data_IF_488287615374
#
_entry.id   IF_488287615374
#
_cell.length_a   1.000
_cell.length_b   1.000
_cell.length_c   1.000
_cell.angle_alpha   90.00
_cell.angle_beta   90.00
_cell.angle_gamma   90.00
#
_symmetry.space_group_name_H-M   'P 1'
#
loop_
_entity.id
_entity.type
_entity.pdbx_description
1 polymer ?
#
# COMPACT_ATOMS: atom_id res chain seq x y z
N UNK A 1 23.07 -25.46 -32.13
CA UNK A 1 21.79 -25.00 -31.54
C UNK A 1 21.87 -23.78 -30.59
N UNK A 2 21.91 -22.24 -30.86
CA UNK A 2 21.70 -21.53 -29.83
C UNK A 2 20.75 -21.34 -29.11
N UNK A 3 20.94 -21.60 -27.84
CA UNK A 3 20.37 -21.31 -26.55
C UNK A 3 19.96 -20.49 -26.65
N UNK A 4 18.82 -19.37 -26.91
CA UNK A 4 18.07 -18.32 -26.27
C UNK A 4 18.48 -18.24 -24.66
N UNK A 5 18.92 -17.21 -24.03
CA UNK A 5 18.92 -17.14 -22.88
C UNK A 5 17.05 -16.21 -22.97
N UNK A 6 16.56 -17.01 -22.01
CA UNK A 6 15.58 -16.17 -21.51
C UNK A 6 15.96 -15.51 -20.58
N UNK A 7 15.32 -13.86 -21.19
CA UNK A 7 15.38 -12.66 -20.34
C UNK A 7 15.05 -12.96 -19.20
N UNK A 8 16.00 -12.37 -17.91
CA UNK A 8 15.54 -13.20 -16.15
C UNK A 8 14.18 -12.44 -15.79
N UNK A 9 13.12 -11.50 -16.46
CA UNK A 9 12.30 -11.18 -16.33
C UNK A 9 11.10 -12.50 -16.36
N UNK A 10 11.26 -13.73 -17.32
CA UNK A 10 10.76 -14.87 -17.64
C UNK A 10 11.01 -15.93 -16.43
N UNK A 11 12.24 -15.44 -15.19
CA UNK A 11 12.57 -16.84 -14.09
C UNK A 11 11.42 -17.14 -13.15
N UNK A 12 10.27 -16.44 -13.17
CA UNK A 12 9.12 -16.41 -12.31
C UNK A 12 8.03 -16.13 -12.77
N UNK A 13 6.62 -16.90 -12.12
CA UNK A 13 5.44 -16.80 -12.47
C UNK A 13 4.96 -16.28 -11.67
N UNK A 14 3.58 -15.88 -12.20
CA UNK A 14 2.68 -15.33 -11.05
C UNK A 14 2.09 -16.66 -10.90
N UNK A 15 1.67 -16.39 -9.54
CA UNK A 15 0.53 -17.22 -8.06
C UNK A 15 -0.70 -16.00 -8.74
N UNK A 16 -1.15 -16.07 -9.82
CA UNK A 16 -2.28 -15.27 -9.51
C UNK A 16 -3.91 -15.82 -9.01
N UNK A 17 -4.01 -14.93 -9.00
CA UNK A 17 -5.86 -15.26 -8.28
C UNK A 17 -6.60 -15.62 -9.41
N UNK A 18 -7.35 -16.34 -9.15
CA UNK A 18 -8.58 -17.21 -9.91
C UNK A 18 -9.68 -15.94 -9.97
N UNK A 19 -10.99 -15.83 -10.70
CA UNK A 19 -11.76 -14.92 -10.85
C UNK A 19 -12.69 -15.05 -9.68
N UNK A 20 -12.89 -16.00 -9.07
CA UNK A 20 -13.64 -15.71 -7.85
C UNK A 20 -12.98 -14.84 -6.80
N UNK A 21 -11.60 -15.53 -6.51
CA UNK A 21 -10.79 -14.70 -6.07
C UNK A 21 -10.54 -13.45 -5.64
N UNK A 22 -10.56 -12.79 -7.39
CA UNK A 22 -10.43 -11.78 -7.60
C UNK A 22 -12.04 -10.82 -7.82
N UNK A 23 -13.25 -11.40 -7.48
CA UNK A 23 -14.76 -10.66 -7.50
C UNK A 23 -15.06 -10.76 -5.59
N UNK A 24 -14.39 -11.70 -5.34
CA UNK A 24 -14.29 -11.45 -3.86
C UNK A 24 -13.39 -10.64 -2.72
N UNK A 25 -12.11 -10.84 -3.74
CA UNK A 25 -11.09 -9.83 -3.31
C UNK A 25 -11.17 -8.35 -3.53
N UNK A 26 -12.01 -8.02 -4.57
CA UNK A 26 -12.42 -6.86 -4.81
C UNK A 26 -13.26 -6.08 -3.59
N UNK A 27 -14.58 -6.90 -3.44
CA UNK A 27 -15.45 -6.50 -2.54
C UNK A 27 -14.49 -6.60 -1.09
N UNK A 28 -14.25 -6.92 -0.50
CA UNK A 28 -12.87 -6.91 -0.20
C UNK A 28 -12.21 -5.80 0.31
N UNK A 29 -11.89 -5.65 -0.67
CA UNK A 29 -10.85 -4.40 -0.75
C UNK A 29 -11.49 -3.03 -0.55
N UNK A 30 -12.74 -3.02 -1.04
CA UNK A 30 -13.66 -1.87 -0.89
C UNK A 30 -13.69 -1.85 0.60
N UNK A 31 -14.49 -2.72 1.58
CA UNK A 31 -14.61 -3.09 2.80
C UNK A 31 -13.49 -2.47 3.54
N UNK A 32 -11.92 -3.00 3.12
CA UNK A 32 -11.01 -2.23 3.85
C UNK A 32 -10.41 -1.30 3.46
N UNK A 33 -10.35 -0.49 2.57
CA UNK A 33 -10.35 0.69 2.40
C UNK A 33 -11.21 1.69 2.66
N UNK A 34 -12.63 1.30 2.36
CA UNK A 34 -13.45 2.29 3.37
C UNK A 34 -13.59 2.13 4.76
N UNK A 35 -13.07 1.26 5.12
CA UNK A 35 -13.64 0.97 6.63
C UNK A 35 -13.59 1.99 8.07
N UNK A 36 -12.81 3.03 7.57
CA UNK A 36 -12.94 4.18 8.64
C UNK A 36 -14.23 4.89 8.08
N UNK A 37 -14.67 5.13 6.54
CA UNK A 37 -15.82 6.21 6.46
C UNK A 37 -17.06 5.07 7.22
N UNK A 38 -17.04 3.89 6.51
CA UNK A 38 -18.67 2.49 6.96
C UNK A 38 -18.61 2.66 8.61
N UNK A 39 -17.49 2.80 9.27
CA UNK A 39 -17.44 2.57 10.67
C UNK A 39 -18.14 4.27 11.28
N UNK A 40 -17.41 5.08 10.84
CA UNK A 40 -18.17 6.22 11.10
C UNK A 40 -19.16 6.25 11.04
N UNK A 41 -20.34 6.05 9.80
CA UNK A 41 -21.25 6.43 9.24
C UNK A 41 -22.28 5.43 10.02
N UNK A 42 -21.91 3.97 10.49
CA UNK A 42 -22.78 3.08 11.20
C UNK A 42 -22.76 4.00 12.75
N UNK A 43 -21.58 4.35 13.41
CA UNK A 43 -21.95 5.23 14.44
C UNK A 43 -22.43 6.64 14.73
N UNK A 44 -22.90 6.96 13.73
CA UNK A 44 -23.77 8.11 13.93
C UNK A 44 -25.18 7.60 13.77
N UNK A 45 -25.48 6.28 13.43
CA UNK A 45 -26.81 5.64 13.98
C UNK A 45 -26.93 5.33 15.30
N UNK A 46 -26.22 5.40 16.08
CA UNK A 46 -26.20 4.55 17.30
C UNK A 46 -26.55 5.74 18.42
N UNK A 47 -27.51 6.13 18.95
CA UNK A 47 -28.11 7.27 20.04
C UNK A 47 -27.31 7.05 21.25
N UNK A 48 -27.06 5.62 21.47
CA UNK A 48 -26.54 5.64 22.62
C UNK A 48 -24.84 5.45 22.65
N UNK A 49 -24.65 5.62 21.81
CA UNK A 49 -22.71 5.89 22.13
C UNK A 49 -22.90 7.26 22.14
N UNK A 50 -22.23 7.85 22.89
CA UNK A 50 -22.17 9.01 24.21
C UNK A 50 -20.53 10.07 23.42
N UNK A 51 -19.22 9.22 23.01
CA UNK A 51 -18.48 9.41 21.90
C UNK A 51 -18.24 8.61 21.08
N UNK A 52 -18.58 8.68 19.68
CA UNK A 52 -18.23 7.65 18.52
C UNK A 52 -16.78 7.83 18.05
N UNK A 53 -16.30 9.00 18.33
CA UNK A 53 -14.44 9.37 18.02
C UNK A 53 -13.74 8.54 18.41
N UNK A 54 -14.46 8.33 20.17
CA UNK A 54 -13.61 7.04 20.91
C UNK A 54 -13.53 5.65 20.54
N UNK A 55 -14.34 5.32 19.99
CA UNK A 55 -14.80 3.70 19.40
C UNK A 55 -14.27 3.77 18.30
N UNK A 56 -14.31 4.75 17.27
CA UNK A 56 -14.27 4.50 15.93
C UNK A 56 -12.89 3.78 15.73
N UNK A 57 -11.83 4.04 15.87
CA UNK A 57 -10.65 3.71 15.72
C UNK A 57 -10.78 2.06 16.08
N UNK A 58 -11.00 2.00 17.49
CA UNK A 58 -11.11 0.52 17.60
C UNK A 58 -11.95 -0.74 16.69
N UNK A 59 -13.12 0.10 16.42
CA UNK A 59 -14.32 -1.16 15.12
C UNK A 59 -13.03 -0.84 13.74
N UNK A 60 -12.79 0.25 13.67
CA UNK A 60 -12.07 0.22 12.07
C UNK A 60 -11.00 -1.08 12.02
N UNK A 61 -10.20 -0.99 13.12
CA UNK A 61 -8.86 -1.88 13.16
C UNK A 61 -9.71 -3.30 13.39
N UNK A 62 -10.43 -3.50 14.14
CA UNK A 62 -11.70 -4.94 13.78
C UNK A 62 -11.46 -5.15 12.98
N UNK A 63 -12.79 -4.01 12.10
CA UNK A 63 -13.28 -4.73 10.61
C UNK A 63 -12.01 -4.66 9.54
N UNK A 64 -11.04 -4.19 9.63
CA UNK A 64 -9.94 -4.49 8.85
C UNK A 64 -9.32 -5.99 9.24
N UNK A 65 -8.87 -5.90 10.43
CA UNK A 65 -8.25 -7.38 11.09
C UNK A 65 -8.85 -8.60 10.45
N UNK A 66 -10.75 -8.39 10.38
CA UNK A 66 -11.82 -9.54 9.81
C UNK A 66 -11.46 -9.60 8.53
N UNK A 67 -11.11 -8.50 8.06
CA UNK A 67 -11.31 -9.31 6.61
C UNK A 67 -9.68 -9.26 6.03
N UNK A 68 -9.02 -8.96 7.44
CA UNK A 68 -7.61 -9.37 6.56
C UNK A 68 -7.52 -10.73 6.74
N UNK A 69 -7.97 -11.59 7.71
CA UNK A 69 -8.51 -12.44 8.48
C UNK A 69 -9.13 -14.01 6.95
N UNK A 70 -9.97 -12.77 6.36
CA UNK A 70 -11.39 -13.55 5.42
C UNK A 70 -10.39 -13.70 4.39
N UNK A 71 -8.86 -12.58 3.73
CA UNK A 71 -8.47 -12.79 2.63
C UNK A 71 -7.62 -14.04 3.02
N UNK A 72 -6.49 -14.19 3.93
CA UNK A 72 -6.12 -15.58 4.59
C UNK A 72 -6.77 -16.69 4.54
N UNK A 73 -8.24 -16.55 4.68
CA UNK A 73 -8.65 -17.91 4.38
C UNK A 73 -8.84 -18.24 2.80
N UNK A 74 -9.41 -16.79 2.06
CA UNK A 74 -9.97 -16.95 0.32
C UNK A 74 -8.45 -17.39 -0.08
N UNK A 75 -7.64 -16.72 0.25
CA UNK A 75 -6.64 -16.52 -0.88
C UNK A 75 -4.80 -17.74 0.09
N UNK A 76 -5.49 -18.75 0.87
CA UNK A 76 -4.73 -19.51 2.06
C UNK A 76 -3.77 -19.76 1.28
N UNK A 77 -4.21 -20.82 0.05
CA UNK A 77 -3.13 -21.38 -0.87
C UNK A 77 -2.19 -21.16 -2.26
N UNK A 78 -2.76 -19.36 -2.23
CA UNK A 78 -1.75 -18.66 -2.87
C UNK A 78 -0.55 -17.96 -1.92
N UNK A 79 -1.45 -17.68 -1.13
CA UNK A 79 -0.44 -16.89 0.34
C UNK A 79 0.90 -18.23 0.74
N UNK A 80 0.45 -19.44 1.22
CA UNK A 80 1.42 -20.28 1.52
C UNK A 80 2.19 -20.58 0.47
N UNK A 81 1.90 -20.76 -1.11
CA UNK A 81 2.56 -20.59 -1.98
C UNK A 81 3.60 -19.60 -2.09
N UNK A 82 3.51 -18.29 -1.76
CA UNK A 82 4.82 -16.78 -1.79
C UNK A 82 5.18 -17.21 -0.66
N UNK A 83 4.71 -17.40 0.55
CA UNK A 83 5.86 -17.92 1.86
C UNK A 83 7.00 -18.88 1.57
N UNK A 84 6.45 -20.38 0.89
CA UNK A 84 6.87 -21.50 0.41
C UNK A 84 8.25 -21.48 -0.57
N UNK A 85 7.76 -20.54 -1.69
CA UNK A 85 8.66 -19.66 -2.66
C UNK A 85 9.96 -19.22 -2.23
N UNK A 86 9.59 -18.17 -1.05
CA UNK A 86 10.53 -17.13 -0.39
C UNK A 86 11.30 -18.07 0.68
N UNK A 87 10.94 -18.95 1.01
CA UNK A 87 11.55 -20.02 2.13
C UNK A 87 12.67 -20.81 1.52
N UNK A 88 11.87 -21.49 -0.07
CA UNK A 88 12.91 -22.17 -0.67
C UNK A 88 14.15 -21.35 -1.88
N UNK A 89 13.78 -20.11 -1.88
CA UNK A 89 14.76 -19.62 -2.14
C UNK A 89 16.48 -19.20 -1.75
N UNK A 90 17.32 -19.07 -2.24
CA UNK A 90 18.14 -18.72 -1.31
C UNK A 90 18.24 -17.13 -0.45
N UNK A 91 18.88 -17.27 0.82
CA UNK A 91 18.90 -15.73 1.62
C UNK A 91 19.14 -14.57 0.38
N UNK A 92 20.48 -15.19 -0.25
CA UNK A 92 21.19 -13.64 -1.19
C UNK A 92 20.39 -13.34 -2.23
N UNK A 93 19.33 -14.57 -2.62
CA UNK A 93 18.47 -13.66 -4.18
C UNK A 93 17.29 -13.02 -3.29
N UNK A 94 16.42 -13.41 -2.54
CA UNK A 94 15.79 -12.90 -1.56
C UNK A 94 16.06 -11.08 -0.89
N UNK A 95 17.40 -11.25 -0.19
CA UNK A 95 18.15 -9.74 0.00
C UNK A 95 18.17 -9.19 -1.23
N UNK A 96 18.52 -9.44 -2.22
CA UNK A 96 18.85 -8.78 -3.19
C UNK A 96 17.46 -8.56 -4.09
N UNK A 97 16.69 -8.99 -4.08
CA UNK A 97 15.12 -8.34 -3.96
C UNK A 97 14.63 -7.35 -3.32
N UNK A 98 14.94 -7.65 -2.10
CA UNK A 98 14.39 -6.13 -1.39
C UNK A 98 15.47 -5.29 -1.52
N UNK A 99 16.81 -5.39 -1.55
CA UNK A 99 17.56 -4.02 -1.69
C UNK A 99 17.09 -3.35 -2.98
N UNK A 100 17.20 -4.11 -4.02
CA UNK A 100 16.31 -3.61 -5.27
C UNK A 100 14.75 -2.72 -4.67
N UNK A 101 14.21 -3.42 -4.20
CA UNK A 101 13.17 -2.43 -4.06
C UNK A 101 13.49 -1.16 -3.19
N UNK A 102 14.00 -1.34 -2.21
CA UNK A 102 14.57 0.03 -0.93
C UNK A 102 15.44 1.09 -2.51
N UNK A 103 16.35 0.17 -3.38
CA UNK A 103 16.85 1.51 -4.03
C UNK A 103 15.94 2.03 -5.63
N UNK A 104 14.81 1.12 -5.97
CA UNK A 104 13.35 1.83 -6.29
C UNK A 104 12.96 2.91 -5.86
N UNK A 105 12.79 2.91 -4.47
CA UNK A 105 11.76 3.90 -3.66
C UNK A 105 12.92 4.87 -3.49
N UNK A 106 14.11 4.97 -3.44
CA UNK A 106 15.03 5.63 -3.05
C UNK A 106 15.46 6.67 -4.23
N UNK A 107 15.30 6.21 -5.19
CA UNK A 107 15.40 6.30 -6.85
C UNK A 107 14.59 7.61 -7.15
N UNK A 108 13.23 7.10 -6.71
CA UNK A 108 11.34 7.44 -7.34
C UNK A 108 11.50 8.58 -6.27
N UNK A 109 12.22 8.61 -4.78
CA UNK A 109 11.93 10.13 -3.93
C UNK A 109 13.14 10.98 -4.67
N UNK A 110 14.00 10.71 -4.73
CA UNK A 110 14.97 11.30 -5.46
C UNK A 110 14.68 12.34 -6.40
N UNK A 111 13.95 11.23 -7.26
CA UNK A 111 13.72 12.27 -9.01
C UNK A 111 12.40 12.96 -8.41
N UNK A 112 11.64 12.45 -7.24
CA UNK A 112 10.50 13.58 -6.62
C UNK A 112 10.79 14.66 -6.27
N UNK A 113 11.59 14.71 -5.21
CA UNK A 113 12.51 15.88 -4.74
C UNK A 113 13.17 17.19 -5.51
N UNK A 114 13.60 16.37 -6.70
CA UNK A 114 14.30 17.12 -7.75
C UNK A 114 13.68 18.00 -8.62
N UNK A 115 12.04 17.29 -9.07
CA UNK A 115 11.35 17.73 -9.77
C UNK A 115 10.87 18.52 -8.98
N UNK A 116 10.56 18.88 -8.04
CA UNK A 116 9.65 19.97 -7.22
C UNK A 116 10.88 20.99 -6.96
N UNK A 117 11.52 20.91 -6.57
CA UNK A 117 12.70 21.88 -6.46
C UNK A 117 13.20 22.25 -7.91
N UNK A 118 13.19 22.05 -9.21
CA UNK A 118 12.74 22.12 -10.52
C UNK A 118 12.13 23.35 -11.12
N UNK A 119 10.34 22.74 -10.35
CA UNK A 119 9.27 23.52 -10.17
C UNK A 119 9.51 24.63 -9.37
N UNK A 120 9.98 24.46 -8.16
CA UNK A 120 10.19 25.95 -7.56
C UNK A 120 10.69 27.17 -7.95
N UNK A 121 12.26 26.59 -8.59
CA UNK A 121 12.77 27.27 -9.62
C UNK A 121 12.35 28.10 -10.58
N UNK A 122 11.47 27.25 -11.55
CA UNK A 122 11.08 27.98 -12.74
C UNK A 122 10.12 28.73 -12.51
N UNK A 123 8.95 27.86 -11.87
CA UNK A 123 7.84 29.05 -11.42
C UNK A 123 7.80 29.90 -10.09
N UNK A 124 9.01 29.98 -9.36
CA UNK A 124 8.94 30.86 -8.27
C UNK A 124 8.19 30.87 -7.44
N UNK A 125 7.97 29.79 -7.40
CA UNK A 125 6.97 29.10 -6.46
C UNK A 125 7.01 28.51 -5.30
N UNK A 126 6.57 29.41 -4.10
CA UNK A 126 7.28 28.76 -2.20
C UNK A 126 6.19 27.56 -2.85
N UNK A 127 7.29 26.27 -2.24
CA UNK A 127 6.73 25.12 -2.23
C UNK A 127 6.91 24.72 -0.75
N UNK A 128 7.62 25.62 0.54
CA UNK A 128 7.23 25.27 1.59
C UNK A 128 5.94 24.76 1.98
N UNK A 129 5.09 25.59 1.79
CA UNK A 129 3.84 25.24 2.17
C UNK A 129 3.35 23.99 1.72
N UNK A 130 3.81 23.21 0.93
CA UNK A 130 3.77 22.38 0.56
C UNK A 130 4.12 20.80 1.76
N UNK A 131 5.49 21.49 2.31
CA UNK A 131 6.47 20.74 2.76
C UNK A 131 6.46 20.95 4.59
N UNK A 132 4.82 21.81 4.76
CA UNK A 132 5.03 22.38 6.46
C UNK A 132 3.20 21.30 6.43
N UNK A 133 3.69 20.50 7.27
CA UNK A 133 3.14 19.59 8.27
C UNK A 133 2.87 17.99 7.78
N UNK A 134 2.25 17.49 8.54
CA UNK A 134 2.40 15.60 7.92
C UNK A 134 0.87 15.71 7.55
N UNK A 135 0.94 14.61 6.40
CA UNK A 135 -0.46 14.21 5.88
C UNK A 135 -1.72 14.42 6.83
N UNK A 136 -2.96 14.55 6.64
CA UNK A 136 -4.12 14.10 7.57
C UNK A 136 -3.75 12.54 7.91
N UNK A 137 -3.91 11.75 6.89
CA UNK A 137 -3.53 10.20 7.40
C UNK A 137 -2.47 9.85 8.73
N UNK A 138 -1.55 10.79 8.39
CA UNK A 138 -0.22 10.70 9.19
C UNK A 138 -0.79 11.17 10.72
N UNK A 139 -1.15 12.75 10.61
CA UNK A 139 -1.86 13.10 12.40
C UNK A 139 -2.37 12.25 12.55
N UNK A 140 -3.61 11.58 12.32
CA UNK A 140 -4.68 10.34 12.30
C UNK A 140 -4.19 9.00 12.93
N UNK A 141 -2.86 8.68 12.01
CA UNK A 141 -2.23 7.67 12.48
C UNK A 141 -1.86 8.10 14.02
N UNK A 142 -0.96 9.37 14.55
CA UNK A 142 0.12 9.78 15.75
C UNK A 142 -1.07 9.82 16.89
N UNK A 143 -2.52 10.32 16.38
CA UNK A 143 -3.10 10.87 17.12
C UNK A 143 -3.82 9.49 18.35
N UNK A 144 -4.19 8.08 17.54
CA UNK A 144 -4.66 7.09 17.83
C UNK A 144 -3.60 5.78 18.35
N UNK A 145 -2.17 6.59 17.83
CA UNK A 145 -1.05 5.47 18.62
C UNK A 145 -0.54 6.20 20.06
N UNK A 146 -0.71 7.35 20.11
CA UNK A 146 -0.89 8.14 21.14
C UNK A 146 -1.66 7.71 22.13
N UNK A 147 -3.21 7.70 22.21
CA UNK A 147 -4.26 7.49 22.77
C UNK A 147 -4.41 5.74 23.18
N UNK A 148 -3.59 4.78 22.25
CA UNK A 148 -4.02 3.35 22.12
C UNK A 148 -2.42 2.96 21.68
N UNK A 149 -1.26 2.74 22.37
CA UNK A 149 0.37 2.45 21.69
C UNK A 149 0.48 0.99 20.78
N UNK A 150 -0.85 -0.09 21.35
CA UNK A 150 -0.53 -1.49 20.71
C UNK A 150 -1.21 -1.43 19.56
N UNK A 151 -1.52 0.17 18.86
CA UNK A 151 -2.46 0.77 17.59
C UNK A 151 -0.34 0.37 16.93
N UNK A 152 0.26 0.49 17.29
CA UNK A 152 1.74 0.42 16.39
C UNK A 152 1.55 -1.23 15.77
N UNK A 153 1.45 -2.05 16.53
CA UNK A 153 1.61 -3.17 15.78
C UNK A 153 1.09 -3.48 14.78
N UNK A 154 -0.51 -2.71 14.62
CA UNK A 154 -1.60 -3.14 13.36
C UNK A 154 -0.96 -2.01 12.30
N UNK A 155 -0.27 -0.65 12.69
CA UNK A 155 0.42 -0.09 11.68
C UNK A 155 1.31 -0.42 11.11
N UNK A 156 2.02 -0.49 12.06
CA UNK A 156 3.86 -1.33 11.18
C UNK A 156 3.43 -2.60 10.56
N UNK A 157 2.46 -3.48 11.12
CA UNK A 157 3.17 -4.69 10.80
C UNK A 157 1.04 -5.41 9.72
N UNK A 158 0.36 -5.13 10.43
CA UNK A 158 -0.80 -5.67 9.45
C UNK A 158 -1.17 -5.01 8.83
N UNK A 159 -1.27 -3.61 9.06
CA UNK A 159 -1.90 -2.55 7.43
C UNK A 159 -1.07 -2.53 6.39
N UNK A 160 0.43 -3.04 6.64
CA UNK A 160 1.00 -3.02 5.34
C UNK A 160 0.70 -4.58 5.00
N UNK A 161 0.85 -5.54 5.91
CA UNK A 161 0.56 -6.85 4.69
C UNK A 161 -1.00 -6.87 3.97
N UNK A 162 -2.14 -6.27 4.60
CA UNK A 162 -3.50 -6.05 3.75
C UNK A 162 -3.45 -5.18 2.86
N UNK A 163 -2.41 -4.21 2.91
CA UNK A 163 -2.78 -3.22 1.31
C UNK A 163 -1.67 -3.40 0.79
N UNK A 164 -0.50 -4.63 0.85
CA UNK A 164 0.08 -5.35 -0.12
C UNK A 164 -1.06 -6.56 -0.96
N UNK A 165 -1.77 -7.01 -0.10
CA UNK A 165 -2.76 -8.36 -0.51
C UNK A 165 -4.01 -7.27 -1.47
N UNK A 166 -4.50 -6.07 -0.62
CA UNK A 166 -5.13 -4.97 -1.47
C UNK A 166 -4.90 -4.63 -3.02
N UNK A 167 -3.44 -3.76 -3.04
CA UNK A 167 -3.38 -3.39 -3.76
C UNK A 167 -1.96 -4.11 -4.89
N UNK A 168 -1.43 -5.03 -4.48
CA UNK A 168 -0.42 -5.89 -5.40
C UNK A 168 -1.36 -7.26 -5.88
N UNK A 169 -2.00 -7.78 -4.57
CA UNK A 169 -2.44 -9.05 -5.36
C UNK A 169 -3.81 -8.90 -5.56
N UNK A 170 -4.68 -8.31 -5.26
CA UNK A 170 -5.61 -7.82 -6.15
C UNK A 170 -6.30 -7.42 -7.47
N UNK A 171 -5.67 -5.85 -6.69
CA UNK A 171 -6.01 -4.81 -7.86
C UNK A 171 -5.19 -4.93 -9.22
N UNK A 172 -3.66 -4.94 -8.77
CA UNK A 172 -2.27 -5.45 -9.54
C UNK A 172 -3.47 -6.13 -10.59
N UNK A 173 -3.37 -7.59 -10.49
CA UNK A 173 -4.18 -8.83 -11.43
C UNK A 173 -4.94 -8.45 -11.74
N UNK A 174 -6.06 -7.75 -11.10
CA UNK A 174 -6.97 -7.14 -11.84
C UNK A 174 -6.94 -6.09 -12.90
N UNK A 175 -5.77 -5.68 -12.98
CA UNK A 175 -5.44 -4.90 -14.27
C UNK A 175 -4.11 -5.23 -14.86
N UNK A 176 -4.03 -6.15 -14.53
CA UNK A 176 -2.76 -6.70 -15.55
C UNK A 176 -2.46 -6.91 -16.80
N UNK A 177 -3.99 -7.73 -17.18
CA UNK A 177 -4.41 -8.12 -18.64
C UNK A 177 -4.37 -6.74 -19.71
N UNK A 178 -4.06 -5.73 -19.30
CA UNK A 178 -4.46 -4.29 -20.16
C UNK A 178 -2.31 -4.41 -19.82
N UNK A 179 -1.77 -4.66 -19.52
CA UNK A 179 -0.15 -4.60 -19.39
C UNK A 179 0.25 -4.05 -17.77
N UNK A 180 2.01 -4.89 -17.55
CA UNK A 180 2.73 -4.32 -16.55
C UNK A 180 2.76 -2.96 -16.10
N UNK A 181 2.78 -2.19 -16.97
CA UNK A 181 2.82 -1.06 -16.53
C UNK A 181 1.73 -0.46 -16.00
N UNK A 182 0.41 -0.69 -16.64
CA UNK A 182 -0.70 -0.36 -16.65
C UNK A 182 -0.79 -0.35 -15.52
N UNK A 183 -0.95 -2.07 -15.10
CA UNK A 183 -1.14 -2.37 -13.32
C UNK A 183 -0.47 -1.66 -12.59
N UNK A 184 1.14 -1.80 -12.36
CA UNK A 184 1.78 -1.16 -11.67
C UNK A 184 1.44 0.74 -11.52
N UNK A 185 1.26 1.76 -12.21
CA UNK A 185 0.83 2.79 -12.76
C UNK A 185 -0.60 2.79 -11.76
N UNK A 186 -1.34 1.99 -12.03
CA UNK A 186 -3.31 2.26 -11.39
C UNK A 186 -3.12 1.61 -9.98
N UNK A 187 -2.41 0.54 -9.53
CA UNK A 187 -2.42 -0.01 -8.57
C UNK A 187 -1.47 0.62 -7.64
N UNK A 188 -0.53 1.58 -7.83
CA UNK A 188 0.02 2.86 -7.11
C UNK A 188 -0.68 4.04 -6.90
N UNK A 189 -1.21 4.07 -7.90
CA UNK A 189 -2.37 5.57 -8.01
C UNK A 189 -3.26 5.27 -6.77
N UNK A 190 -4.18 4.10 -7.10
CA UNK A 190 -5.12 3.84 -5.96
C UNK A 190 -4.80 3.82 -4.52
N UNK A 191 -3.32 3.39 -4.40
CA UNK A 191 -3.01 2.84 -3.24
C UNK A 191 -3.04 4.54 -2.82
N UNK A 192 -2.12 5.35 -3.76
CA UNK A 192 -1.81 6.61 -3.17
C UNK A 192 -2.97 8.01 -2.51
N UNK A 193 -4.03 7.26 -3.18
CA UNK A 193 -5.99 7.98 -3.34
C UNK A 193 -6.19 7.32 -1.91
N UNK A 194 -5.67 6.34 -1.54
CA UNK A 194 -6.37 5.89 -0.22
C UNK A 194 -5.93 6.43 1.25
N UNK A 195 -4.90 7.20 0.99
CA UNK A 195 -4.05 7.80 2.27
C UNK A 195 -4.17 9.05 1.95
N UNK A 196 -4.55 9.96 1.30
CA UNK A 196 -5.09 11.45 1.25
C UNK A 196 -6.64 11.86 0.89
N UNK A 197 -7.52 10.63 1.43
CA UNK A 197 -8.88 11.07 0.51
C UNK A 197 -9.50 12.12 1.92
N UNK A 198 -8.58 12.21 3.13
CA UNK A 198 -9.02 13.47 4.26
C UNK A 198 -8.26 14.33 3.31
N UNK A 199 -7.55 15.27 3.03
CA UNK A 199 -7.04 16.46 2.43
C UNK A 199 -8.44 16.61 1.31
N UNK A 200 -8.82 15.50 0.63
CA UNK A 200 -9.74 15.94 -0.87
C UNK A 200 -11.43 16.26 -0.29
N UNK A 201 -11.32 15.65 0.62
CA UNK A 201 -12.10 15.85 1.60
C UNK A 201 -12.64 16.71 2.21
N UNK A 202 -11.57 17.90 2.67
CA UNK A 202 -11.57 19.09 3.33
C UNK A 202 -11.24 20.42 2.07
N UNK A 203 -11.49 20.00 1.39
CA UNK A 203 -10.79 20.99 -0.12
C UNK A 203 -9.23 21.16 -0.20
N UNK A 204 -8.39 20.41 0.47
CA UNK A 204 -7.03 20.86 0.23
C UNK A 204 -6.30 19.55 -1.26
N UNK A 205 -7.13 20.56 -1.91
CA UNK A 205 -6.81 19.34 -3.26
C UNK A 205 -5.00 19.29 -3.48
N UNK A 206 -4.74 21.07 -3.30
CA UNK A 206 -2.79 21.22 -3.76
C UNK A 206 -1.97 20.29 -2.74
N UNK A 207 -2.35 19.84 -1.36
CA UNK A 207 -1.57 19.26 -0.59
C UNK A 207 -1.73 18.01 -0.73
N UNK A 208 -3.37 17.73 -0.89
CA UNK A 208 -3.77 16.32 -0.99
C UNK A 208 -2.93 15.34 -2.75
N UNK A 209 -2.94 16.51 -3.32
CA UNK A 209 -1.79 16.19 -4.66
C UNK A 209 -0.43 15.94 -4.43
N UNK A 210 0.32 16.99 -3.50
CA UNK A 210 1.63 16.78 -3.04
C UNK A 210 1.67 15.24 -1.90
N UNK A 211 0.75 15.16 -1.15
CA UNK A 211 0.66 13.81 -0.05
C UNK A 211 0.48 12.38 -1.28
N UNK A 212 -0.61 13.00 -2.21
CA UNK A 212 -0.43 11.92 -3.11
C UNK A 212 0.51 11.24 -3.84
N UNK A 213 1.25 12.25 -4.29
CA UNK A 213 2.53 11.60 -5.37
C UNK A 213 3.62 10.86 -4.73
N UNK A 214 3.44 11.44 -2.69
CA UNK A 214 4.37 10.86 -2.09
C UNK A 214 4.25 9.82 -1.58
N UNK A 215 2.88 9.17 -1.15
CA UNK A 215 2.57 7.83 -1.18
C UNK A 215 2.89 7.08 -2.23
N UNK A 216 2.61 7.73 -3.36
CA UNK A 216 2.75 6.77 -4.70
C UNK A 216 3.97 6.37 -5.06
N UNK A 217 4.95 7.10 -4.25
CA UNK A 217 6.63 6.49 -4.67
C UNK A 217 6.57 5.27 -4.03
N UNK A 218 6.47 5.30 -2.77
CA UNK A 218 6.73 3.55 -2.36
C UNK A 218 5.66 2.56 -3.02
N UNK A 219 4.48 3.01 -3.64
CA UNK A 219 3.51 1.86 -4.41
C UNK A 219 4.16 1.85 -5.68
N UNK A 220 5.27 2.60 -6.24
CA UNK A 220 5.62 2.36 -7.41
C UNK A 220 6.63 1.40 -7.59
N UNK A 221 7.72 1.38 -6.36
CA UNK A 221 8.69 0.40 -6.23
C UNK A 221 8.19 -0.43 -5.17
N UNK A 222 7.42 -1.08 -4.81
CA UNK A 222 6.42 -1.95 -4.20
C UNK A 222 5.92 -2.51 -5.48
N UNK A 223 5.23 -2.41 -6.24
CA UNK A 223 4.26 -2.55 -7.59
C UNK A 223 5.84 -2.99 -8.65
N UNK A 224 6.47 -2.86 -8.30
CA UNK A 224 7.51 -2.64 -9.64
C UNK A 224 8.35 -3.98 -9.41
N UNK A 225 8.89 -4.00 -8.26
CA UNK A 225 8.97 -5.66 -7.49
C UNK A 225 8.31 -6.48 -7.30
N UNK A 226 7.08 -6.69 -7.48
CA UNK A 226 6.04 -7.18 -8.01
C UNK A 226 5.89 -7.95 -8.94
N UNK A 227 5.86 -6.80 -10.06
CA UNK A 227 6.31 -7.43 -11.75
C UNK A 227 7.13 -8.41 -11.80
N UNK A 228 8.28 -7.73 -11.51
CA UNK A 228 9.68 -8.60 -11.44
C UNK A 228 10.06 -9.62 -11.03
N UNK A 229 9.72 -9.88 -9.39
CA UNK A 229 10.03 -10.80 -8.48
C UNK A 229 8.63 -12.28 -8.48
N UNK A 230 7.44 -11.19 -8.56
CA UNK A 230 6.23 -11.96 -9.07
C UNK A 230 5.69 -12.74 -7.20
N UNK A 231 6.45 -12.30 -6.11
CA UNK A 231 6.57 -13.26 -5.04
C UNK A 231 5.74 -11.99 -3.91
N UNK A 232 4.73 -12.35 -3.43
CA UNK A 232 4.09 -11.03 -2.74
C UNK A 232 4.87 -10.71 -1.51
N UNK A 233 5.35 -11.68 -0.56
CA UNK A 233 6.07 -11.43 0.34
C UNK A 233 7.13 -10.68 0.55
N UNK A 234 7.90 -10.22 -0.90
CA UNK A 234 9.12 -9.12 -1.07
C UNK A 234 8.37 -7.48 -0.86
N UNK A 235 6.78 -7.92 -1.14
CA UNK A 235 6.23 -6.51 -1.32
C UNK A 235 5.80 -6.07 0.24
N UNK A 236 5.64 -7.17 1.11
CA UNK A 236 5.26 -7.00 2.64
C UNK A 236 6.10 -6.77 3.35
N UNK A 237 6.93 -6.87 3.12
CA UNK A 237 8.64 -6.93 3.59
C UNK A 237 8.88 -5.54 3.66
N UNK A 238 8.84 -5.11 2.39
CA UNK A 238 9.54 -3.90 1.67
C UNK A 238 8.35 -2.86 2.28
N UNK A 239 6.89 -2.93 2.60
CA UNK A 239 6.01 -2.09 3.17
C UNK A 239 6.34 -2.02 4.80
N UNK A 240 6.75 -3.51 5.37
CA UNK A 240 6.94 -2.96 7.31
C UNK A 240 8.24 -2.55 7.16
N UNK A 241 9.34 -2.30 6.13
CA UNK A 241 10.12 -1.64 6.33
C UNK A 241 10.33 -0.49 6.23
N UNK A 242 9.62 0.09 5.25
CA UNK A 242 9.17 1.64 5.14
C UNK A 242 8.21 2.23 6.61
N UNK A 243 6.88 1.23 6.81
CA UNK A 243 6.60 1.72 7.96
C UNK A 243 7.38 1.47 9.23
N UNK A 244 8.40 1.03 9.25
CA UNK A 244 9.41 0.81 10.68
C UNK A 244 9.85 1.99 10.57
N UNK A 245 10.69 2.55 9.20
CA UNK A 245 11.29 4.06 9.62
C UNK A 245 10.67 4.58 9.36
N UNK A 246 10.00 5.12 8.49
CA UNK A 246 9.17 6.37 8.32
C UNK A 246 7.98 6.60 9.38
N UNK A 247 7.25 5.99 9.96
CA UNK A 247 6.03 6.08 10.96
C UNK A 247 7.39 5.61 12.31
#
# INVERSE_FOLDING_TARGET
>A
MSGKRIPNAMKYEFIAPNKKQIIIGLILSYIYIFSRRHVAGLLTHIPAISNPDDLRPHLTVLVRTTVLVIFFILLRGNILQFLKDFKDSKFKDNFKWIMKGIVYWILFRVVYVALLLLIRVLLHIDTTILFDGDSINQSSIDEVIAAFPIYIIHVKLLAPIGEEIVCRYILFHSFRNKGGAFAIILSSLIFGLCHVTGEFAQGMYWVGLYHLIHYMIPGLAFALIYERRRNLTHCMILHILNNLIFL
#
